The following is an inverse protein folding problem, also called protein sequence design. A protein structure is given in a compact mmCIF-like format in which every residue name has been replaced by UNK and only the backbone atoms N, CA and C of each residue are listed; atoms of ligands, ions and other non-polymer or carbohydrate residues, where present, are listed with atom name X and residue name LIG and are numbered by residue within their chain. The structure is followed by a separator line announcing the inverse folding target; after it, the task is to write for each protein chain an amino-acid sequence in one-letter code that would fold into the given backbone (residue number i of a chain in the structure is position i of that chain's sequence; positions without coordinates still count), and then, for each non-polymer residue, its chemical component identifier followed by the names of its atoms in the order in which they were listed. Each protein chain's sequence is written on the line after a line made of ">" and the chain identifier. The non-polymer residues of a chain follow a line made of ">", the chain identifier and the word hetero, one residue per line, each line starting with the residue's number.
data_IF_306322748904
#
_entry.id   IF_306322748904
#
_cell.length_a   1.000
_cell.length_b   1.000
_cell.length_c   1.000
_cell.angle_alpha   90.00
_cell.angle_beta   90.00
_cell.angle_gamma   90.00
#
_symmetry.space_group_name_H-M   'P 1'
#
loop_
_entity.id
_entity.type
_entity.pdbx_description
1 polymer ?
#
# COMPACT_ATOMS: atom_id res chain seq x y z
N UNK A 1 6.19 -21.89 1.25
CA UNK A 1 4.61 -21.92 1.19
C UNK A 1 3.98 -20.89 1.12
N UNK A 2 2.84 -20.77 0.43
CA UNK A 2 2.24 -19.60 0.16
C UNK A 2 2.14 -18.61 1.16
N UNK A 3 1.98 -17.70 0.64
CA UNK A 3 2.05 -16.21 1.71
C UNK A 3 0.66 -15.59 1.32
N UNK A 4 -0.14 -14.89 2.43
CA UNK A 4 -1.68 -13.91 2.66
C UNK A 4 -1.00 -12.71 1.59
N UNK A 5 -1.08 -12.69 0.25
CA UNK A 5 -1.01 -10.80 0.30
C UNK A 5 -2.78 -10.09 0.13
N UNK A 6 -2.40 -8.83 -0.67
CA UNK A 6 -3.34 -8.13 -0.90
C UNK A 6 -3.63 -8.00 -2.12
N UNK A 7 -4.56 -8.04 -2.74
CA UNK A 7 -4.85 -7.13 -4.58
C UNK A 7 -5.72 -5.99 -4.17
N UNK A 8 -5.46 -4.84 -4.36
CA UNK A 8 -5.90 -3.87 -4.61
C UNK A 8 -6.39 -3.24 -6.01
N UNK A 9 -7.48 -3.16 -6.15
CA UNK A 9 -8.19 -2.96 -7.34
C UNK A 9 -8.13 -1.28 -8.11
N UNK A 10 -8.12 -1.08 -9.04
CA UNK A 10 -7.80 0.05 -9.88
C UNK A 10 -9.47 0.50 -9.99
N UNK A 11 -9.82 1.48 -10.17
CA UNK A 11 -10.89 2.01 -10.08
C UNK A 11 -12.27 1.69 -10.91
N UNK A 12 -11.58 0.97 -12.07
CA UNK A 12 -12.51 0.01 -13.12
C UNK A 12 -12.69 -1.29 -12.66
N UNK A 13 -12.05 -1.51 -11.60
CA UNK A 13 -11.74 -3.14 -11.09
C UNK A 13 -12.34 -3.39 -9.73
N UNK A 14 -13.11 -1.69 -9.50
CA UNK A 14 -13.50 -2.06 -7.74
C UNK A 14 -14.97 -2.63 -7.82
N UNK A 15 -15.66 -2.37 -9.04
CA UNK A 15 -16.98 -3.25 -9.15
C UNK A 15 -16.83 -4.98 -9.12
N UNK A 16 -15.77 -5.00 -9.23
CA UNK A 16 -15.53 -7.15 -8.93
C UNK A 16 -14.36 -7.39 -8.00
N UNK A 17 -13.94 -6.39 -7.15
CA UNK A 17 -12.99 -6.61 -5.83
C UNK A 17 -13.74 -5.73 -4.69
N UNK A 18 -13.54 -6.79 -3.71
CA UNK A 18 -13.73 -5.84 -2.29
C UNK A 18 -12.19 -4.40 -2.45
N UNK A 19 -12.27 -3.26 -1.40
CA UNK A 19 -11.25 -2.52 -1.99
C UNK A 19 -10.15 -3.15 -1.54
N UNK A 20 -10.09 -4.02 -0.47
CA UNK A 20 -8.69 -5.13 -0.17
C UNK A 20 -9.00 -5.95 -0.02
N UNK A 21 -8.69 -7.07 -1.15
CA UNK A 21 -9.03 -8.13 -1.38
C UNK A 21 -7.84 -9.08 -1.14
N UNK A 22 -8.01 -10.13 0.10
CA UNK A 22 -7.18 -11.56 0.05
C UNK A 22 -6.93 -12.28 -0.77
N UNK A 23 -5.48 -12.37 -0.97
CA UNK A 23 -4.96 -13.52 -2.21
C UNK A 23 -3.58 -14.22 -1.04
N UNK A 24 -3.92 -15.43 -2.05
CA UNK A 24 -2.56 -16.76 -1.82
C UNK A 24 -1.70 -16.38 -2.46
N UNK A 25 -0.17 -15.93 -2.42
CA UNK A 25 0.55 -15.72 -3.34
C UNK A 25 1.65 -17.09 -2.95
N UNK A 26 1.29 -17.83 -4.00
CA UNK A 26 2.29 -18.90 -4.12
C UNK A 26 3.97 -18.62 -4.62
N UNK A 27 4.56 -19.67 -4.36
CA UNK A 27 5.89 -19.52 -5.13
C UNK A 27 6.47 -18.98 -6.46
N UNK A 28 5.37 -19.51 -7.31
CA UNK A 28 5.25 -19.29 -8.40
C UNK A 28 5.10 -17.90 -8.85
N UNK A 29 4.66 -16.85 -8.30
CA UNK A 29 3.39 -15.82 -8.12
C UNK A 29 4.52 -14.73 -8.83
N UNK A 30 4.07 -13.53 -9.94
CA UNK A 30 4.99 -13.22 -10.79
C UNK A 30 5.86 -11.86 -9.43
N UNK A 31 4.89 -11.69 -8.40
CA UNK A 31 5.82 -11.02 -7.46
C UNK A 31 7.01 -11.03 -6.81
N UNK A 32 7.25 -12.10 -6.88
CA UNK A 32 8.66 -12.84 -6.19
C UNK A 32 9.91 -12.31 -7.28
N UNK A 33 9.55 -11.83 -8.25
CA UNK A 33 10.21 -11.91 -9.41
C UNK A 33 9.99 -10.41 -10.45
N UNK A 34 8.97 -9.62 -10.19
CA UNK A 34 8.77 -8.55 -10.94
C UNK A 34 8.16 -7.62 -10.12
N UNK A 35 7.78 -7.84 -8.80
CA UNK A 35 7.11 -6.76 -7.64
C UNK A 35 8.47 -6.19 -7.26
N UNK A 36 7.92 -4.90 -7.03
CA UNK A 36 8.94 -3.58 -7.33
C UNK A 36 8.36 -2.93 -5.46
N UNK A 37 9.87 -2.97 -4.73
CA UNK A 37 9.72 -2.74 -3.41
C UNK A 37 9.23 -1.51 -3.18
N UNK A 38 8.35 -0.66 -2.49
CA UNK A 38 7.81 1.04 -1.97
C UNK A 38 8.63 1.12 -1.56
N UNK A 39 8.85 2.46 -1.94
CA UNK A 39 9.97 3.39 -1.31
C UNK A 39 10.45 3.89 0.16
N UNK A 40 8.76 3.91 0.52
CA UNK A 40 9.23 4.30 2.34
C UNK A 40 9.15 3.34 2.48
N UNK A 41 8.44 2.19 2.50
CA UNK A 41 8.31 1.14 2.88
C UNK A 41 10.24 0.36 3.91
N UNK A 42 11.34 0.86 2.85
CA UNK A 42 12.40 0.23 3.51
C UNK A 42 12.60 1.48 4.47
N UNK A 43 12.11 2.66 4.54
CA UNK A 43 12.91 3.79 5.50
C UNK A 43 11.98 3.64 6.79
N UNK A 44 10.64 2.75 6.76
CA UNK A 44 10.32 2.63 7.83
C UNK A 44 10.32 0.75 8.24
N UNK A 45 11.15 0.29 7.56
CA UNK A 45 11.66 -1.24 8.21
C UNK A 45 10.59 -2.16 7.73
N UNK A 46 9.52 -1.57 7.35
CA UNK A 46 8.35 -2.89 6.95
C UNK A 46 8.33 -3.17 5.69
N UNK A 47 9.42 -3.69 5.12
CA UNK A 47 9.78 -4.72 3.74
C UNK A 47 8.07 -5.07 2.95
N UNK A 48 7.65 -4.26 1.80
CA UNK A 48 6.79 -4.71 1.33
C UNK A 48 6.48 -4.66 -0.32
N UNK A 49 6.71 -5.57 -1.34
CA UNK A 49 6.68 -5.57 -2.54
C UNK A 49 5.04 -5.40 -3.25
N UNK A 50 5.28 -4.38 -4.60
CA UNK A 50 3.83 -4.08 -5.58
C UNK A 50 4.57 -4.78 -6.37
N UNK A 51 3.59 -5.34 -6.89
CA UNK A 51 3.49 -6.26 -8.51
C UNK A 51 1.87 -5.65 -9.54
N UNK A 52 2.38 -4.98 -10.35
CA UNK A 52 1.28 -4.27 -11.23
C UNK A 52 1.00 -5.75 -12.08
N UNK A 53 -0.55 -6.11 -12.18
CA UNK A 53 -1.38 -7.08 -12.81
C UNK A 53 -1.11 -6.65 -14.39
N UNK A 54 -0.67 -5.20 -15.11
CA UNK A 54 -0.74 -5.15 -16.13
C UNK A 54 0.07 -4.06 -16.17
N UNK A 55 1.65 -4.47 -17.21
CA UNK A 55 2.64 -3.45 -17.28
C UNK A 55 2.38 -2.45 -17.93
N UNK A 56 3.08 -1.55 -17.65
CA UNK A 56 3.15 0.00 -18.41
C UNK A 56 2.89 0.03 -19.67
N UNK A 57 4.24 -0.43 -20.57
CA UNK A 57 4.39 -1.06 -21.73
C UNK A 57 3.12 -1.44 -22.58
N UNK A 58 1.87 -2.22 -21.59
CA UNK A 58 0.88 -2.32 -22.60
C UNK A 58 -0.45 -2.03 -22.21
N UNK A 59 -0.20 -0.72 -21.50
CA UNK A 59 -1.31 0.59 -21.18
C UNK A 59 -1.23 1.52 -22.30
N UNK A 60 -1.14 1.19 -23.92
CA UNK A 60 -0.82 1.92 -24.56
C UNK A 60 -2.51 1.60 -25.16
N UNK A 61 -3.19 2.64 -25.24
CA UNK A 61 -4.48 3.00 -26.05
C UNK A 61 -5.76 3.05 -24.81
N UNK A 62 -5.13 2.59 -24.11
CA UNK A 62 -6.27 2.61 -22.85
C UNK A 62 -6.48 3.42 -21.62
N UNK A 63 -6.46 5.21 -22.86
CA UNK A 63 -6.25 6.09 -21.48
C UNK A 63 -7.51 6.24 -21.09
N UNK A 64 -8.10 5.78 -19.67
CA UNK A 64 -9.49 5.85 -19.16
C UNK A 64 -9.09 5.80 -17.69
N UNK A 65 -9.64 6.74 -16.96
CA UNK A 65 -9.38 6.69 -15.40
C UNK A 65 -10.03 5.10 -14.43
N UNK A 66 -10.41 4.33 -15.37
CA UNK A 66 -10.39 2.78 -15.06
C UNK A 66 -9.42 2.41 -14.48
N UNK A 67 -7.80 2.80 -14.94
CA UNK A 67 -6.40 2.52 -14.66
C UNK A 67 -6.37 2.80 -13.04
N UNK A 68 -6.86 4.25 -13.09
CA UNK A 68 -6.11 5.08 -11.65
C UNK A 68 -6.69 3.94 -10.56
N UNK A 69 -5.45 4.00 -10.03
CA UNK A 69 -5.49 3.34 -8.04
C UNK A 69 -4.20 4.30 -7.62
N UNK A 70 -5.22 5.19 -6.28
CA UNK A 70 -4.50 6.20 -5.81
C UNK A 70 -3.77 5.76 -4.63
N UNK A 71 -4.46 4.59 -4.44
CA UNK A 71 -3.96 3.65 -2.80
C UNK A 71 -2.54 3.13 -3.41
N UNK A 72 -2.42 2.37 -4.62
CA UNK A 72 -0.95 2.44 -4.87
C UNK A 72 -0.37 2.98 -5.27
N UNK A 73 -0.90 4.08 -5.83
CA UNK A 73 0.12 5.52 -5.80
C UNK A 73 0.90 5.67 -4.91
N UNK A 74 -0.07 6.34 -3.75
CA UNK A 74 0.54 6.57 -2.34
C UNK A 74 1.41 5.38 -1.75
N UNK A 75 1.04 4.33 -1.67
CA UNK A 75 1.97 3.11 -1.44
C UNK A 75 3.38 3.18 -2.36
N UNK A 76 3.42 3.97 -3.16
CA UNK A 76 4.97 3.93 -4.20
C UNK A 76 5.38 5.29 -3.66
N UNK A 77 4.87 6.28 -3.14
CA UNK A 77 5.63 7.46 -2.62
C UNK A 77 7.18 7.25 -2.26
N UNK A 78 7.67 8.32 -2.56
CA UNK A 78 8.85 8.84 -2.23
C UNK A 78 9.58 9.52 -1.28
N UNK A 79 10.33 9.60 -0.71
CA UNK A 79 10.62 10.27 0.34
C UNK A 79 10.42 12.00 0.18
N UNK A 80 10.20 12.76 -1.04
CA UNK A 80 9.66 13.77 -1.75
C UNK A 80 8.66 13.83 -1.19
N UNK A 81 7.27 13.21 -1.23
CA UNK A 81 5.57 12.72 -1.32
C UNK A 81 4.92 12.68 -2.60
N UNK A 82 6.09 12.12 -4.00
CA UNK A 82 5.92 12.28 -4.81
C UNK A 82 6.11 10.25 -5.30
N UNK A 83 4.96 9.96 -5.80
CA UNK A 83 5.41 8.37 -6.19
C UNK A 83 6.12 8.73 -7.18
N UNK A 84 6.92 7.43 -7.71
CA UNK A 84 7.85 7.79 -8.85
C UNK A 84 6.61 7.68 -10.10
N UNK A 85 7.33 8.27 -11.69
CA UNK A 85 6.72 8.56 -12.49
C UNK A 85 5.99 7.53 -13.31
N UNK A 86 6.04 6.20 -12.68
CA UNK A 86 5.29 5.44 -13.57
C UNK A 86 4.53 4.89 -12.65
N UNK A 87 3.84 4.66 -11.25
CA UNK A 87 2.86 4.84 -10.32
C UNK A 87 2.04 6.28 -10.12
N UNK A 88 2.29 7.14 -10.87
CA UNK A 88 1.49 9.11 -10.26
C UNK A 88 -0.05 8.42 -11.43
N UNK A 89 0.36 7.64 -12.24
CA UNK A 89 -0.86 7.88 -13.37
C UNK A 89 -0.93 6.69 -13.46
N UNK A 90 -2.45 5.74 -13.29
CA UNK A 90 -2.78 4.67 -14.32
C UNK A 90 -1.88 3.39 -13.80
N UNK A 91 -1.79 3.56 -12.56
CA UNK A 91 -1.39 2.54 -11.84
C UNK A 91 -1.63 1.08 -11.55
N UNK A 92 -2.90 0.83 -12.10
CA UNK A 92 -3.46 -0.61 -12.82
C UNK A 92 -3.86 -1.42 -11.24
N UNK A 93 -4.77 -2.30 -11.55
CA UNK A 93 -4.56 -3.43 -10.10
C UNK A 93 -3.37 -3.24 -10.01
N UNK A 94 -3.47 -4.19 -8.84
CA UNK A 94 -1.68 -4.28 -8.02
C UNK A 94 -2.06 -5.38 -6.96
N UNK A 95 -0.93 -6.06 -6.66
CA UNK A 95 -1.03 -7.09 -5.79
C UNK A 95 -0.04 -6.86 -4.62
N UNK A 96 -0.26 -6.91 -3.38
CA UNK A 96 0.68 -6.49 -2.50
C UNK A 96 1.16 -7.60 -1.62
N UNK A 97 2.36 -7.57 -1.13
CA UNK A 97 2.78 -8.94 0.24
C UNK A 97 3.99 -8.43 1.05
N UNK A 98 4.27 -8.73 2.00
CA UNK A 98 5.04 -8.30 2.82
C UNK A 98 6.50 -8.84 2.55
N UNK A 99 8.00 -9.02 2.63
CA UNK A 99 9.08 -9.78 2.09
C UNK A 99 9.51 -11.04 3.08
N UNK A 100 9.04 -10.49 4.34
CA UNK A 100 9.04 -11.41 5.45
C UNK A 100 8.77 -12.44 5.98
N UNK A 101 7.26 -13.19 4.72
CA UNK A 101 6.62 -13.73 4.76
C UNK A 101 5.32 -13.84 5.67
N UNK A 102 5.09 -12.95 6.24
CA UNK A 102 4.10 -12.54 7.34
C UNK A 102 3.00 -12.11 6.20
N UNK A 103 1.67 -12.26 6.70
CA UNK A 103 0.68 -11.99 6.46
C UNK A 103 0.16 -10.85 5.91
N UNK A 104 -0.42 -10.40 5.11
CA UNK A 104 -1.18 -8.85 4.79
C UNK A 104 -2.53 -8.69 4.76
N UNK A 105 -3.02 -8.34 5.87
CA UNK A 105 -4.68 -8.38 6.20
C UNK A 105 -5.04 -7.15 5.72
N UNK A 106 -6.27 -7.04 5.16
CA UNK A 106 -7.31 -5.90 4.66
C UNK A 106 -7.09 -4.78 5.66
N UNK A 107 -7.07 -4.87 6.65
CA UNK A 107 -6.91 -4.12 8.09
C UNK A 107 -4.96 -3.14 7.98
N UNK A 108 -4.08 -4.37 8.05
CA UNK A 108 -2.90 -4.18 8.01
C UNK A 108 -2.38 -3.03 6.81
N UNK A 109 -2.60 -3.66 5.53
CA UNK A 109 -3.05 -2.79 4.39
C UNK A 109 -3.50 -1.37 4.30
N UNK A 110 -4.66 -1.15 5.22
CA UNK A 110 -5.87 0.20 5.27
C UNK A 110 -4.71 0.62 6.00
N UNK A 111 -4.11 0.39 7.13
CA UNK A 111 -3.03 1.06 8.17
C UNK A 111 -1.71 1.70 7.14
N UNK A 112 -1.05 1.06 6.87
CA UNK A 112 0.09 1.18 6.15
C UNK A 112 -0.31 2.40 4.75
N UNK A 113 -1.40 2.42 4.25
CA UNK A 113 -1.60 3.12 2.99
C UNK A 113 -2.33 4.53 3.76
N UNK A 114 -3.24 4.15 5.38
CA UNK A 114 -3.75 5.36 5.92
C UNK A 114 -2.50 6.62 6.43
N UNK A 115 -1.34 5.74 6.73
CA UNK A 115 0.03 6.54 7.35
C UNK A 115 1.15 7.06 6.08
N UNK A 116 0.79 6.72 4.65
CA UNK A 116 1.40 7.90 3.58
C UNK A 116 0.49 8.39 3.26
N UNK A 117 -1.14 8.06 3.65
CA UNK A 117 -2.02 9.42 3.12
C UNK A 117 -1.88 10.72 4.10
N UNK A 118 -1.66 10.03 5.61
CA UNK A 118 -1.31 11.08 6.61
C UNK A 118 0.51 11.83 6.11
N UNK A 119 0.88 11.12 5.89
CA UNK A 119 2.18 11.84 5.11
C UNK A 119 2.29 12.65 3.93
N UNK A 120 1.54 12.44 2.99
CA UNK A 120 0.86 13.23 2.02
C UNK A 120 0.81 14.72 2.22
N UNK A 121 -0.65 14.66 3.41
CA UNK A 121 -1.02 15.49 3.85
C UNK A 121 0.18 16.75 4.39
N UNK A 122 0.80 16.14 5.33
CA UNK A 122 1.68 16.70 5.93
C UNK A 122 2.77 17.77 5.06
N UNK A 123 2.98 17.02 3.43
CA UNK A 123 3.48 17.49 2.67
C UNK A 123 3.20 18.57 2.34
N UNK A 124 1.77 18.41 1.87
CA UNK A 124 1.07 19.98 1.66
C UNK A 124 1.25 21.21 2.62
N UNK A 125 1.95 21.21 3.97
CA UNK A 125 2.02 22.40 4.55
C UNK A 125 3.85 22.34 5.25
N UNK A 126 4.59 21.47 5.06
CA UNK A 126 5.52 21.46 5.42
C UNK A 126 6.24 20.33 5.32
N UNK A 127 7.04 20.09 4.19
CA UNK A 127 7.88 18.62 3.43
C UNK A 127 9.16 18.52 4.98
N UNK A 128 9.55 19.35 5.37
CA UNK A 128 10.80 19.08 6.85
C UNK A 128 10.25 18.19 7.55
N UNK A 129 8.89 18.64 7.67
CA UNK A 129 7.50 17.82 9.31
C UNK A 129 7.60 16.22 8.49
N UNK A 130 7.22 16.39 7.32
CA UNK A 130 6.56 15.43 7.10
C UNK A 130 7.85 13.91 6.61
N UNK A 131 8.94 14.06 6.17
CA UNK A 131 10.03 13.48 6.47
C UNK A 131 10.65 13.32 7.73
N UNK A 132 10.64 13.94 8.74
CA UNK A 132 10.62 13.42 10.39
C UNK A 132 9.74 12.68 11.06
N UNK A 133 8.63 12.35 9.95
CA UNK A 133 7.29 11.41 10.66
C UNK A 133 7.84 10.53 9.74
N UNK A 134 9.42 10.09 9.04
CA UNK A 134 9.30 8.74 8.01
C UNK A 134 10.62 8.09 8.82
N UNK A 135 10.12 7.21 9.85
CA UNK A 135 10.75 6.58 10.97
C UNK A 135 9.68 5.01 11.65
N UNK A 136 10.68 4.38 11.77
CA UNK A 136 10.09 3.10 12.37
C UNK A 136 9.11 3.46 13.13
N UNK A 137 9.59 4.24 14.05
CA UNK A 137 9.16 4.95 15.78
C UNK A 137 8.11 5.26 15.32
N UNK A 138 7.55 6.44 14.66
CA UNK A 138 6.77 7.39 14.14
C UNK A 138 5.50 6.10 13.45
N UNK A 139 6.10 5.61 12.42
CA UNK A 139 4.83 4.46 12.30
C UNK A 139 4.35 3.73 13.22
N UNK A 140 4.91 2.93 13.78
CA UNK A 140 4.58 1.98 14.47
C UNK A 140 3.18 3.01 15.70
N UNK A 141 3.67 4.04 15.86
CA UNK A 141 2.53 5.22 16.63
C UNK A 141 2.08 5.52 16.19
N UNK A 142 2.15 5.75 15.04
CA UNK A 142 0.84 5.92 13.83
C UNK A 142 -0.54 5.06 14.11
N UNK A 143 0.33 3.56 13.75
CA UNK A 143 -0.06 2.14 13.76
C UNK A 143 -1.40 2.04 14.64
N UNK A 144 -0.40 2.48 16.03
CA UNK A 144 -1.24 1.92 17.56
C UNK A 144 -2.13 2.75 17.55
N UNK A 145 -2.21 4.29 17.05
CA UNK A 145 -3.35 5.47 17.43
C UNK A 145 -4.20 5.19 16.24
N UNK A 146 -3.84 5.23 14.85
CA UNK A 146 -4.97 4.16 13.99
C UNK A 146 -6.05 3.38 14.40
N UNK A 147 -5.19 2.42 14.99
CA UNK A 147 -6.06 0.70 15.26
C UNK A 147 -7.29 1.82 16.60
N UNK A 148 -6.54 1.99 17.65
CA UNK A 148 -7.12 2.78 18.84
C UNK A 148 -8.31 3.66 18.07
N UNK A 149 -8.03 4.67 16.99
CA UNK A 149 -9.29 5.36 16.46
C UNK A 149 -10.21 4.64 15.86
N UNK A 150 -9.84 3.10 15.45
CA UNK A 150 -10.93 2.47 14.24
C UNK A 150 -11.82 1.83 15.25
N UNK A 151 -11.29 1.31 16.57
CA UNK A 151 -11.75 0.43 17.84
C UNK A 151 -12.66 1.53 17.99
N UNK A 152 -12.16 2.83 18.63
CA UNK A 152 -13.65 3.83 19.04
C UNK A 152 -14.59 3.85 18.04
N UNK A 153 -14.44 3.76 17.36
CA UNK A 153 -15.48 4.11 16.28
C UNK A 153 -15.71 3.03 15.42
N UNK A 154 -15.88 1.73 16.26
CA UNK A 154 -16.86 0.59 16.27
C UNK A 154 -15.98 -0.45 15.00
N UNK A 155 -15.23 -0.44 14.39
CA UNK A 155 -15.02 -1.21 13.62
C UNK A 155 -14.06 -2.33 13.93
N UNK A 156 -14.76 -3.27 14.41
CA UNK A 156 -14.28 -4.44 15.56
C UNK A 156 -13.60 -5.46 14.62
N UNK A 157 -13.59 -5.39 13.25
CA UNK A 157 -12.34 -6.11 12.22
C UNK A 157 -10.80 -5.43 13.14
N UNK A 158 -10.60 -4.67 13.24
CA UNK A 158 -9.37 -3.92 13.95
C UNK A 158 -8.98 -4.66 15.22
N UNK A 159 -9.84 -5.38 16.02
CA UNK A 159 -9.21 -5.85 17.05
C UNK A 159 -8.42 -6.93 17.13
N UNK A 160 -8.43 -7.54 16.24
CA UNK A 160 -7.05 -8.74 15.70
C UNK A 160 -5.90 -8.38 15.23
N UNK A 161 -6.24 -6.97 14.68
CA UNK A 161 -4.95 -6.23 13.99
C UNK A 161 -4.01 -6.57 14.79
N UNK A 162 -3.07 -7.39 13.96
CA UNK A 162 -1.80 -7.39 14.67
C UNK A 162 -1.01 -5.76 13.94
N UNK A 163 -0.30 -4.69 14.87
CA UNK A 163 0.43 -4.04 14.39
C UNK A 163 1.22 -4.11 13.39
N UNK A 164 1.35 -3.34 12.07
CA UNK A 164 2.41 -3.67 10.89
C UNK A 164 4.03 -3.44 11.82
N UNK A 165 4.48 -4.50 12.08
CA UNK A 165 5.96 -4.62 12.64
C UNK A 165 6.91 -4.96 11.21
#
# INVERSE_FOLDING_TARGET
>A
MPVTGIIIGCEGDRGSYTLFQPVEIDEKHPIHRLGVHAPLSNIIGLLFKVYRHVPRSRVSGVSGAGLDNQIATYLMIEKDGFAGPEWQVQAGTVTVMREDGKPLTPESIETIWMYFDWLLELFGDDPSYAQNQMTREKFEAFCKRYKDERLLNGFKQFEKLELPS
#
